data_IF_377218363176
#
_entry.id   IF_377218363176
#
_cell.length_a   1.000
_cell.length_b   1.000
_cell.length_c   1.000
_cell.angle_alpha   90.00
_cell.angle_beta   90.00
_cell.angle_gamma   90.00
#
_symmetry.space_group_name_H-M   'P 1'
#
loop_
_entity.id
_entity.type
_entity.pdbx_description
1 polymer ?
#
# COMPACT_ATOMS: atom_id res chain seq x y z
N UNK A 1 40.89 15.87 50.15
CA UNK A 1 39.25 15.41 49.16
C UNK A 1 39.46 14.58 48.27
N UNK A 2 38.66 13.92 48.17
CA UNK A 2 39.07 12.22 47.31
C UNK A 2 39.36 12.09 46.44
N UNK A 3 40.28 12.45 45.26
CA UNK A 3 39.55 11.83 43.79
C UNK A 3 39.88 10.54 42.93
N UNK A 4 38.78 9.96 44.86
CA UNK A 4 38.89 8.38 43.99
C UNK A 4 37.80 8.05 44.00
N UNK A 5 36.48 8.45 44.32
CA UNK A 5 35.21 8.41 44.04
C UNK A 5 34.74 8.76 42.21
N UNK A 6 35.74 9.31 41.65
CA UNK A 6 34.90 9.63 40.30
C UNK A 6 35.11 8.43 39.34
N UNK A 7 35.96 7.65 39.49
CA UNK A 7 36.38 6.35 38.45
C UNK A 7 35.56 5.25 38.99
N UNK A 8 34.17 4.83 39.57
CA UNK A 8 33.74 3.66 40.37
C UNK A 8 32.33 3.97 39.29
N UNK A 9 32.07 5.16 38.70
CA UNK A 9 30.43 5.32 38.43
C UNK A 9 30.46 4.97 37.21
N UNK A 10 31.51 4.87 36.29
CA UNK A 10 31.57 5.02 34.50
C UNK A 10 31.63 3.39 34.11
N UNK A 11 32.06 2.15 35.15
CA UNK A 11 32.29 0.75 34.30
C UNK A 11 30.61 0.13 34.57
N UNK A 12 29.39 1.18 35.17
CA UNK A 12 28.46 -0.20 34.87
C UNK A 12 26.99 0.34 33.82
N UNK A 13 27.65 0.94 32.56
CA UNK A 13 26.99 1.41 31.72
C UNK A 13 27.03 0.70 30.16
N UNK A 14 27.57 -0.09 30.44
CA UNK A 14 28.42 -1.14 29.22
C UNK A 14 27.65 -2.22 28.97
N UNK A 15 27.05 -2.55 29.59
CA UNK A 15 26.55 -4.17 29.33
C UNK A 15 24.83 -4.54 28.64
N UNK A 16 23.98 -3.95 28.38
CA UNK A 16 22.95 -3.41 27.60
C UNK A 16 22.53 -3.49 26.07
N UNK A 17 24.05 -3.57 25.66
CA UNK A 17 23.79 -3.65 23.79
C UNK A 17 23.95 -5.08 23.49
N UNK A 18 23.36 -6.13 24.18
CA UNK A 18 23.08 -7.30 23.35
C UNK A 18 21.23 -7.98 23.37
N UNK A 19 21.34 -7.88 21.90
CA UNK A 19 20.16 -8.38 21.45
C UNK A 19 18.78 -7.81 20.76
N UNK A 20 18.57 -6.61 20.39
CA UNK A 20 17.72 -7.01 19.26
C UNK A 20 18.55 -7.49 18.03
N UNK A 21 18.39 -8.77 17.88
CA UNK A 21 17.95 -9.11 16.45
C UNK A 21 16.92 -8.57 16.05
N UNK A 22 16.55 -7.16 15.54
CA UNK A 22 15.26 -6.90 14.80
C UNK A 22 15.55 -7.68 13.52
N UNK A 23 15.16 -9.21 13.51
CA UNK A 23 15.06 -9.68 12.12
C UNK A 23 14.07 -8.66 11.00
N UNK A 24 14.70 -8.26 10.27
CA UNK A 24 13.60 -7.16 9.59
C UNK A 24 13.36 -8.40 8.16
N UNK A 25 13.31 -9.80 8.69
CA UNK A 25 12.88 -11.20 7.86
C UNK A 25 11.55 -10.58 6.91
N UNK A 26 11.76 -10.20 6.30
CA UNK A 26 11.20 -10.18 4.98
C UNK A 26 11.80 -11.63 4.30
N UNK A 27 10.67 -12.28 4.85
CA UNK A 27 10.65 -13.86 4.40
C UNK A 27 11.96 -13.92 3.29
N UNK A 28 12.59 -14.50 2.79
CA UNK A 28 13.74 -14.76 1.23
C UNK A 28 12.60 -15.76 0.69
N UNK A 29 11.97 -16.75 1.66
CA UNK A 29 11.60 -17.55 1.07
C UNK A 29 10.37 -16.77 0.04
N UNK A 30 10.14 -16.91 -1.19
CA UNK A 30 9.52 -16.58 -2.19
C UNK A 30 7.93 -17.15 -1.83
N UNK A 31 7.90 -18.46 -1.46
CA UNK A 31 6.40 -18.94 -1.08
C UNK A 31 5.71 -18.24 0.16
N UNK A 32 6.72 -18.13 1.35
CA UNK A 32 6.15 -17.48 2.04
C UNK A 32 5.40 -16.07 2.18
N UNK A 33 6.29 -15.24 1.01
CA UNK A 33 6.09 -13.92 0.76
C UNK A 33 5.24 -13.68 -0.32
N UNK A 34 4.60 -14.76 -0.62
CA UNK A 34 3.33 -14.62 -1.60
C UNK A 34 2.42 -14.74 -0.79
N UNK A 35 2.37 -15.84 0.12
CA UNK A 35 1.33 -16.17 1.09
C UNK A 35 0.86 -14.80 2.40
N UNK A 36 1.94 -14.43 2.53
CA UNK A 36 1.50 -13.27 3.99
C UNK A 36 1.15 -12.07 2.71
N UNK A 37 1.37 -11.54 1.61
CA UNK A 37 0.69 -10.76 0.77
C UNK A 37 -0.45 -11.23 0.26
N UNK A 38 -0.97 -12.15 -0.41
CA UNK A 38 -2.44 -12.62 -0.22
C UNK A 38 -3.16 -12.46 1.07
N UNK A 39 -2.70 -12.95 2.07
CA UNK A 39 -3.40 -12.90 3.22
C UNK A 39 -3.89 -11.30 3.76
N UNK A 40 -2.80 -10.62 3.60
CA UNK A 40 -2.92 -9.19 4.00
C UNK A 40 -3.93 -8.72 3.09
N UNK A 41 -3.90 -8.72 1.68
CA UNK A 41 -4.76 -8.38 0.93
C UNK A 41 -6.35 -8.49 1.01
N UNK A 42 -6.26 -10.03 1.33
CA UNK A 42 -7.44 -10.82 1.81
C UNK A 42 -8.14 -9.53 3.12
N UNK A 43 -7.15 -9.49 3.83
CA UNK A 43 -7.64 -8.75 5.04
C UNK A 43 -7.63 -7.39 4.96
N UNK A 44 -7.42 -6.48 4.03
CA UNK A 44 -7.52 -5.28 3.19
C UNK A 44 -8.88 -5.30 2.71
N UNK A 45 -9.32 -6.04 1.80
CA UNK A 45 -10.55 -6.13 1.27
C UNK A 45 -11.60 -6.01 2.21
N UNK A 46 -11.24 -7.38 2.96
CA UNK A 46 -12.67 -7.54 4.11
C UNK A 46 -12.68 -6.02 4.63
N UNK A 47 -11.81 -4.85 5.31
CA UNK A 47 -11.54 -3.87 5.62
C UNK A 47 -12.53 -2.99 4.73
N UNK A 48 -11.65 -3.05 3.49
CA UNK A 48 -12.84 -1.78 2.41
C UNK A 48 -14.17 -2.63 2.38
N UNK A 49 -14.47 -3.64 2.68
CA UNK A 49 -15.89 -4.03 2.28
C UNK A 49 -16.77 -3.38 3.47
N UNK A 50 -15.97 -3.26 4.79
CA UNK A 50 -17.03 -3.11 6.26
C UNK A 50 -16.85 -1.84 6.25
N UNK A 51 -15.91 -0.82 6.22
CA UNK A 51 -15.87 0.47 5.99
C UNK A 51 -16.38 1.49 4.97
N UNK A 52 -16.26 0.58 3.74
CA UNK A 52 -16.74 1.64 2.61
C UNK A 52 -18.32 0.76 1.73
N UNK A 53 -19.31 1.66 2.21
CA UNK A 53 -20.81 0.52 1.61
C UNK A 53 -20.14 0.48 0.23
N UNK A 54 -21.46 -0.48 -0.31
CA UNK A 54 -20.86 -0.29 -2.16
C UNK A 54 -19.82 -1.20 -2.43
N UNK A 55 -18.74 -0.65 -1.67
CA UNK A 55 -17.40 -1.06 -2.34
C UNK A 55 -17.32 -3.12 -3.02
N UNK A 56 -18.15 -3.70 -2.48
CA UNK A 56 -18.24 -4.89 -2.68
C UNK A 56 -18.56 -5.44 -4.07
N UNK A 57 -19.67 -4.47 -3.90
CA UNK A 57 -20.56 -4.77 -5.35
C UNK A 57 -19.26 -3.82 -7.06
N UNK A 58 -19.22 -3.07 -6.16
CA UNK A 58 -17.62 -2.37 -7.66
C UNK A 58 -17.09 -3.04 -7.72
N UNK A 59 -15.82 -3.63 -6.42
CA UNK A 59 -15.04 -4.68 -6.93
C UNK A 59 -15.58 -5.76 -7.90
N UNK A 60 -16.91 -6.37 -7.29
CA UNK A 60 -17.40 -7.56 -8.23
C UNK A 60 -17.54 -7.41 -9.58
N UNK A 61 -17.87 -5.92 -9.99
CA UNK A 61 -17.81 -5.67 -11.50
C UNK A 61 -16.77 -5.38 -12.23
N UNK A 62 -15.02 -5.07 -11.18
CA UNK A 62 -14.17 -4.91 -11.77
C UNK A 62 -13.55 -5.84 -12.42
N UNK A 63 -12.81 -5.38 -13.31
CA UNK A 63 -12.06 -7.23 -14.92
C UNK A 63 -10.92 -7.26 -13.96
N UNK A 64 -10.34 -6.89 -12.83
CA UNK A 64 -9.18 -7.29 -12.03
C UNK A 64 -9.21 -5.59 -11.04
N UNK A 65 -8.76 -6.18 -10.08
CA UNK A 65 -8.03 -5.37 -8.51
C UNK A 65 -6.85 -5.05 -7.83
N UNK A 66 -6.44 -4.24 -8.41
CA UNK A 66 -4.56 -4.22 -7.87
C UNK A 66 -4.67 -3.62 -6.55
N UNK A 67 -4.46 -4.59 -5.01
CA UNK A 67 -4.68 -4.09 -3.67
C UNK A 67 -3.43 -3.87 -3.06
N UNK A 68 -2.89 -2.73 -2.39
CA UNK A 68 -1.59 -2.85 -1.84
C UNK A 68 -2.53 -2.52 -0.46
N UNK A 69 -2.05 -3.42 0.45
CA UNK A 69 -2.59 -3.66 1.74
C UNK A 69 -1.92 -3.11 2.47
N UNK A 70 -0.86 -2.44 2.28
CA UNK A 70 0.20 -1.61 3.08
C UNK A 70 1.05 -0.87 2.62
N UNK A 71 0.96 0.80 1.96
CA UNK A 71 1.39 1.61 1.72
C UNK A 71 2.67 2.49 2.57
N UNK A 72 3.79 1.85 3.51
CA UNK A 72 3.86 2.67 3.93
C UNK A 72 4.82 3.97 3.72
N UNK A 73 4.24 5.27 3.63
CA UNK A 73 4.77 6.31 3.76
C UNK A 73 6.01 6.77 5.06
N UNK A 74 6.97 7.54 4.69
CA UNK A 74 7.73 7.95 5.56
C UNK A 74 8.82 9.33 5.07
N UNK A 75 8.65 10.63 5.77
CA UNK A 75 9.54 11.47 5.24
C UNK A 75 9.44 12.88 6.77
N UNK A 76 10.09 13.80 6.08
CA UNK A 76 10.21 14.93 6.55
C UNK A 76 10.08 16.05 5.97
N UNK A 77 11.34 16.44 4.76
CA UNK A 77 10.71 17.04 3.45
C UNK A 77 10.30 16.63 2.64
N UNK A 78 11.33 15.59 2.44
CA UNK A 78 11.11 14.47 1.38
C UNK A 78 11.10 13.69 1.91
N UNK A 79 9.53 12.49 1.46
CA UNK A 79 9.29 11.73 1.52
C UNK A 79 9.00 10.76 0.58
N UNK A 80 9.17 9.21 0.83
CA UNK A 80 9.15 8.33 -0.07
C UNK A 80 8.50 7.41 0.58
N UNK A 81 7.57 6.39 -0.95
CA UNK A 81 6.53 5.56 -0.10
C UNK A 81 6.56 4.30 -0.55
N UNK A 82 6.27 3.31 -0.24
CA UNK A 82 6.05 1.96 -1.11
C UNK A 82 5.71 0.93 -0.16
N UNK A 83 4.69 -0.31 -0.76
CA UNK A 83 4.03 -1.27 -0.84
C UNK A 83 4.29 -2.51 -1.45
N UNK A 84 3.54 -3.72 -1.11
CA UNK A 84 3.96 -4.87 -1.84
C UNK A 84 2.45 -4.73 -1.88
N UNK A 85 1.90 -5.61 -2.80
CA UNK A 85 0.31 -6.08 -3.30
C UNK A 85 0.21 -7.02 -4.34
N UNK A 86 -0.79 -7.44 -4.68
CA UNK A 86 -1.49 -8.54 -5.44
C UNK A 86 -2.48 -7.83 -6.21
N UNK A 87 -2.46 -8.35 -7.84
CA UNK A 87 -3.50 -8.29 -8.53
C UNK A 87 -4.22 -9.14 -8.68
N UNK A 88 -5.77 -9.20 -8.25
CA UNK A 88 -6.67 -10.48 -8.14
C UNK A 88 -7.32 -9.88 -9.43
N UNK A 89 -7.72 -11.06 -10.44
CA UNK A 89 -8.53 -11.39 -11.28
C UNK A 89 -9.40 -12.43 -10.96
N UNK A 90 -10.93 -12.53 -11.42
CA UNK A 90 -11.79 -13.25 -10.94
C UNK A 90 -11.51 -13.89 -9.38
N UNK A 91 -11.11 -13.11 -8.86
CA UNK A 91 -11.25 -13.34 -7.06
C UNK A 91 -9.89 -14.12 -6.57
N UNK A 92 -8.85 -14.29 -7.84
CA UNK A 92 -7.48 -14.91 -7.91
C UNK A 92 -6.33 -14.26 -8.08
N UNK A 93 -5.24 -14.43 -7.09
CA UNK A 93 -4.05 -13.37 -7.76
C UNK A 93 -3.51 -13.84 -8.86
N UNK A 94 -3.02 -13.31 -10.01
CA UNK A 94 -2.75 -13.43 -11.06
C UNK A 94 -0.79 -13.21 -10.93
N UNK A 95 -0.68 -12.13 -10.27
CA UNK A 95 0.81 -11.41 -10.34
C UNK A 95 0.66 -10.42 -9.16
N UNK A 96 2.04 -10.15 -8.79
CA UNK A 96 2.52 -9.74 -7.40
C UNK A 96 3.01 -8.36 -8.17
N UNK A 97 3.35 -7.26 -7.12
CA UNK A 97 3.47 -5.76 -7.66
C UNK A 97 4.44 -5.36 -6.47
N UNK A 98 5.06 -4.48 -6.42
CA UNK A 98 5.72 -3.34 -5.32
C UNK A 98 4.93 -1.88 -6.40
N UNK A 99 4.56 -0.69 -4.90
CA UNK A 99 4.49 0.53 -5.38
C UNK A 99 5.01 1.06 -4.72
N UNK A 100 6.19 2.07 -5.67
CA UNK A 100 6.72 3.17 -4.73
C UNK A 100 6.39 4.61 -5.49
N UNK A 101 5.98 5.87 -4.64
CA UNK A 101 6.16 6.85 -4.90
C UNK A 101 7.20 8.17 -4.17
N UNK A 102 7.67 8.80 -4.63
CA UNK A 102 8.11 10.34 -4.22
C UNK A 102 7.16 10.97 -3.20
N UNK A 103 7.53 11.85 -2.57
CA UNK A 103 6.41 12.67 -1.72
C UNK A 103 7.92 14.10 -1.10
N UNK A 104 7.14 15.60 -1.55
CA UNK A 104 7.35 16.60 -1.18
C UNK A 104 6.57 17.20 -0.81
N UNK A 105 6.28 17.38 0.97
CA UNK A 105 5.79 18.15 1.85
C UNK A 105 6.50 18.18 3.36
N UNK A 106 5.79 18.99 3.95
CA UNK A 106 6.22 19.46 5.75
C UNK A 106 5.61 18.57 6.32
N UNK A 107 5.48 16.89 5.71
CA UNK A 107 5.13 16.14 7.16
C UNK A 107 5.70 15.60 7.51
N UNK A 108 5.69 15.91 8.85
CA UNK A 108 6.98 14.31 9.51
C UNK A 108 6.06 13.66 10.15
N UNK A 109 6.51 12.39 9.96
CA UNK A 109 6.35 10.94 10.27
C UNK A 109 5.97 9.59 9.52
N UNK A 110 5.43 8.71 9.89
CA UNK A 110 5.18 7.89 9.09
C UNK A 110 3.85 7.54 9.27
N UNK A 111 3.06 6.82 7.94
CA UNK A 111 1.73 6.83 8.16
C UNK A 111 1.75 5.31 7.23
N UNK A 112 0.59 4.58 7.35
CA UNK A 112 0.21 3.41 6.45
C UNK A 112 -0.54 3.52 5.94
N UNK A 113 -1.39 3.24 4.47
CA UNK A 113 -2.19 2.85 3.96
C UNK A 113 -2.22 1.87 3.17
N UNK A 114 -3.92 1.27 2.95
CA UNK A 114 -4.06 0.67 2.00
C UNK A 114 -4.76 1.26 0.67
N UNK A 115 -3.88 0.69 -0.66
CA UNK A 115 -4.48 1.04 -1.56
C UNK A 115 -5.15 0.19 -2.63
N UNK A 116 -6.53 0.48 -3.21
CA UNK A 116 -6.86 -0.32 -4.01
C UNK A 116 -7.24 0.42 -5.53
N UNK A 117 -7.12 -0.43 -6.62
CA UNK A 117 -7.17 0.15 -8.05
C UNK A 117 -8.16 -0.94 -8.68
N UNK A 118 -9.17 -0.65 -8.95
CA UNK A 118 -10.26 -0.85 -10.00
C UNK A 118 -9.85 -0.93 -11.44
N UNK A 119 -9.76 -2.26 -12.00
CA UNK A 119 -9.83 -1.71 -13.47
C UNK A 119 -10.99 -2.11 -14.08
N UNK A 120 -12.27 -1.19 -14.25
CA UNK A 120 -13.37 -1.31 -14.46
C UNK A 120 -13.81 -2.05 -15.84
N UNK A 121 -12.61 -1.86 -17.04
CA UNK A 121 -12.60 -2.22 -18.47
C UNK A 121 -11.15 -2.85 -18.71
N UNK A 122 -11.84 -3.85 -19.41
CA UNK A 122 -10.47 -5.22 -20.35
C UNK A 122 -9.53 -4.41 -20.83
N UNK A 123 -9.43 -3.43 -21.39
CA UNK A 123 -8.79 -2.72 -21.71
C UNK A 123 -7.67 -1.58 -20.92
N UNK A 124 -8.27 -1.19 -19.65
CA UNK A 124 -7.22 -0.79 -18.89
C UNK A 124 -6.54 -2.21 -17.96
N UNK A 125 -7.23 -3.29 -17.81
CA UNK A 125 -6.76 -4.39 -16.74
C UNK A 125 -5.38 -4.87 -17.68
N UNK A 126 -5.87 -5.32 -19.65
CA UNK A 126 -5.07 -5.37 -20.43
C UNK A 126 -3.26 -4.28 -20.13
N UNK A 127 -3.50 -3.17 -20.46
CA UNK A 127 -2.63 -2.19 -20.50
C UNK A 127 -2.24 -2.14 -19.67
N UNK A 128 -2.52 -2.58 -18.23
CA UNK A 128 -1.87 -2.54 -17.07
C UNK A 128 -0.86 -4.07 -17.16
N UNK A 129 -1.26 -4.87 -17.36
CA UNK A 129 -0.84 -6.41 -17.39
C UNK A 129 0.14 -6.59 -18.46
N UNK A 130 0.59 -5.48 -19.71
CA UNK A 130 1.11 -5.45 -20.85
C UNK A 130 2.36 -4.47 -20.46
N UNK A 131 2.12 -3.47 -18.76
CA UNK A 131 3.77 -2.71 -18.85
C UNK A 131 4.93 -3.14 -18.14
N UNK A 132 5.88 -2.79 -18.15
CA UNK A 132 6.79 -3.44 -17.69
C UNK A 132 7.08 -2.32 -16.50
N UNK A 133 6.32 -1.14 -16.20
CA UNK A 133 6.27 -0.11 -15.14
C UNK A 133 5.12 1.05 -15.37
N UNK A 134 4.30 0.83 -14.66
CA UNK A 134 3.10 1.52 -14.46
C UNK A 134 2.88 2.75 -13.42
N UNK A 135 2.56 3.98 -14.27
CA UNK A 135 2.77 5.10 -13.49
C UNK A 135 1.41 5.49 -13.57
N UNK A 136 0.74 6.06 -12.31
CA UNK A 136 -0.65 6.51 -12.10
C UNK A 136 -0.65 7.76 -12.23
N UNK A 137 -1.50 8.34 -13.12
CA UNK A 137 -1.64 9.93 -14.05
C UNK A 137 -1.03 9.96 -14.77
N UNK A 138 0.29 9.07 -15.28
CA UNK A 138 0.98 9.36 -16.91
C UNK A 138 0.33 8.10 -17.96
N UNK A 139 0.55 7.00 -16.88
CA UNK A 139 0.11 6.01 -17.96
C UNK A 139 -1.29 5.33 -17.85
N UNK A 140 -2.37 5.72 -16.91
CA UNK A 140 -3.46 6.20 -17.09
C UNK A 140 -4.12 6.85 -15.68
N UNK A 141 -5.04 7.46 -15.89
CA UNK A 141 -5.66 8.45 -14.87
C UNK A 141 -6.64 7.44 -14.23
N UNK A 142 -6.94 7.76 -12.56
CA UNK A 142 -7.22 6.46 -11.85
C UNK A 142 -8.27 8.16 -11.33
N UNK A 143 -9.78 7.72 -11.03
CA UNK A 143 -10.78 8.60 -9.89
C UNK A 143 -10.98 7.64 -8.85
N UNK A 144 -9.94 8.57 -8.04
CA UNK A 144 -10.12 8.18 -6.14
C UNK A 144 -11.78 8.57 -5.49
N UNK A 145 -12.51 7.59 -5.02
CA UNK A 145 -13.29 7.60 -4.33
C UNK A 145 -13.34 8.14 -3.06
N UNK A 146 -14.36 9.11 -2.45
CA UNK A 146 -14.21 9.43 -1.22
C UNK A 146 -15.38 9.24 -0.56
N UNK A 147 -15.61 8.85 0.74
CA UNK A 147 -16.57 9.04 1.43
C UNK A 147 -17.98 10.30 0.89
N UNK A 148 -18.38 9.17 0.98
CA UNK A 148 -20.14 10.34 0.63
C UNK A 148 -20.35 9.99 -0.85
N UNK A 149 -19.14 10.12 -1.85
CA UNK A 149 -18.96 9.75 -3.41
C UNK A 149 -19.26 8.30 -3.85
N UNK A 150 -18.71 7.34 -2.58
CA UNK A 150 -18.92 5.42 -2.91
C UNK A 150 -20.49 5.31 -1.97
N UNK A 151 -21.43 6.24 -1.56
CA UNK A 151 -22.69 5.63 -1.54
C UNK A 151 -23.75 6.12 -2.42
N UNK A 152 -23.05 7.16 -3.44
CA UNK A 152 -24.01 7.36 -4.75
C UNK A 152 -23.07 6.62 -5.47
N UNK A 153 -23.00 5.56 -6.23
CA UNK A 153 -22.31 4.99 -7.49
C UNK A 153 -22.72 5.67 -8.36
N UNK A 154 -22.59 6.46 -9.16
CA UNK A 154 -23.49 6.57 -10.17
C UNK A 154 -23.09 6.24 -11.53
N UNK A 155 -23.75 5.66 -12.43
CA UNK A 155 -23.28 5.19 -13.81
C UNK A 155 -22.26 5.66 -14.07
N UNK A 156 -21.64 6.85 -13.98
CA UNK A 156 -20.35 7.78 -14.42
C UNK A 156 -19.01 6.84 -13.72
N UNK A 157 -19.25 6.63 -12.25
CA UNK A 157 -18.03 5.85 -12.27
C UNK A 157 -18.01 4.91 -12.38
N UNK A 158 -18.96 4.07 -12.63
CA UNK A 158 -18.65 2.84 -13.11
C UNK A 158 -18.47 2.66 -14.67
N UNK A 159 -17.91 3.99 -15.25
CA UNK A 159 -17.75 4.43 -16.49
C UNK A 159 -16.03 4.37 -16.61
N UNK A 160 -15.40 4.69 -15.38
CA UNK A 160 -14.46 5.12 -15.17
C UNK A 160 -13.70 4.10 -15.97
N UNK A 161 -12.36 4.59 -16.34
CA UNK A 161 -11.47 2.83 -16.64
C UNK A 161 -11.12 2.16 -15.80
N UNK A 162 -10.22 3.17 -14.49
CA UNK A 162 -10.01 2.53 -13.38
C UNK A 162 -10.58 3.80 -11.91
N UNK A 163 -10.81 3.14 -11.22
CA UNK A 163 -11.47 3.82 -9.92
C UNK A 163 -10.34 3.23 -8.74
N UNK A 164 -10.49 4.11 -7.51
CA UNK A 164 -9.44 4.01 -6.96
C UNK A 164 -9.76 3.85 -5.11
N UNK A 165 -9.70 3.33 -4.55
CA UNK A 165 -9.36 3.97 -2.53
C UNK A 165 -8.79 3.66 -1.91
N UNK A 166 -8.18 4.83 -1.14
CA UNK A 166 -7.31 5.14 -0.44
C UNK A 166 -7.82 4.93 1.46
N UNK A 167 -7.67 3.86 1.81
CA UNK A 167 -8.11 3.78 2.90
C UNK A 167 -7.29 3.62 4.21
N UNK A 168 -7.12 4.53 5.67
CA UNK A 168 -6.40 4.14 6.31
C UNK A 168 -7.01 3.85 8.01
N UNK A 169 -6.10 3.71 8.85
CA UNK A 169 -6.76 3.18 9.97
C UNK A 169 -8.05 3.91 10.49
N UNK A 170 -8.33 5.31 10.07
CA UNK A 170 -9.38 6.26 10.37
C UNK A 170 -10.63 6.13 9.59
N UNK A 171 -10.17 5.07 8.15
CA UNK A 171 -11.43 5.19 7.29
C UNK A 171 -10.86 5.61 5.81
N UNK A 172 -11.78 6.30 5.05
CA UNK A 172 -11.26 6.18 3.19
C UNK A 172 -11.00 7.62 3.71
N UNK A 173 -10.00 7.93 3.14
CA UNK A 173 -9.21 9.36 3.03
C UNK A 173 -9.54 9.85 1.69
N UNK A 174 -10.13 11.30 1.71
CA UNK A 174 -10.30 12.59 1.06
C UNK A 174 -9.09 13.21 0.79
N UNK A 175 -8.97 14.02 -0.39
CA UNK A 175 -8.44 14.78 -0.95
C UNK A 175 -6.85 14.41 -0.81
N UNK A 176 -6.36 12.87 -0.86
CA UNK A 176 -5.10 12.31 -1.39
C UNK A 176 -4.65 12.18 -2.82
N UNK A 177 -3.54 12.52 -3.43
CA UNK A 177 -3.16 11.58 -4.62
C UNK A 177 -2.44 11.02 -4.33
N UNK A 178 -2.26 10.15 -5.46
CA UNK A 178 -1.62 8.55 -5.57
C UNK A 178 -0.72 9.04 -6.90
N UNK A 179 -1.11 10.14 -7.62
CA UNK A 179 -0.35 10.54 -9.15
C UNK A 179 0.77 10.58 -9.10
N UNK A 180 1.85 9.87 -9.84
CA UNK A 180 3.39 9.40 -9.27
C UNK A 180 3.99 8.37 -9.26
N UNK A 181 2.53 7.66 -8.41
CA UNK A 181 2.87 6.63 -8.07
C UNK A 181 3.87 5.40 -9.09
N UNK A 182 4.79 4.54 -8.98
CA UNK A 182 5.08 3.77 -9.86
C UNK A 182 4.72 2.19 -9.42
N UNK A 183 3.68 1.66 -10.16
CA UNK A 183 3.89 0.23 -9.58
C UNK A 183 5.19 -0.66 -10.59
N UNK A 184 5.63 -1.87 -10.37
CA UNK A 184 6.27 -2.78 -10.87
C UNK A 184 5.92 -3.92 -10.77
N UNK A 185 5.73 -4.91 -11.52
CA UNK A 185 6.19 -6.40 -11.09
C UNK A 185 7.02 -7.26 -10.15
N UNK A 186 6.86 -7.57 -9.24
CA UNK A 186 7.26 -8.70 -8.42
C UNK A 186 7.53 -9.69 -8.45
N UNK A 187 9.09 -10.91 -8.96
CA UNK A 187 9.11 -11.56 -9.34
C UNK A 187 9.60 -12.36 -8.46
N UNK A 188 8.61 -13.15 -7.56
CA UNK A 188 8.38 -13.96 -6.45
C UNK A 188 8.08 -15.74 -6.87
N UNK A 189 9.14 -16.36 -8.15
CA UNK A 189 9.21 -17.68 -8.11
C UNK A 189 10.32 -18.09 -7.58
#
# INVERSE_FOLDING_TARGET
MNKRIFVASLAALMVFASGCNTTSGGSSDPAARRKSIDTSVDAALGELYRQVPGSRDLVGRAQGVLVFPSVLEAGFIVGASRGDGALRVGGKTVSYHATTSGSIGLQAGAQSTAVFLLFMTKDALTNFQNSRGWTVGADASVTLLTVGASAQMTSATAQQPIVGYVLSNRGLMAGVSIDGARVTTLNLR
#
